data_IF_774832857518
#
_entry.id   IF_774832857518
#
_cell.length_a   1.000
_cell.length_b   1.000
_cell.length_c   1.000
_cell.angle_alpha   90.00
_cell.angle_beta   90.00
_cell.angle_gamma   90.00
#
_symmetry.space_group_name_H-M   'P 1'
#
loop_
_entity.id
_entity.type
_entity.pdbx_description
1 polymer ?
#
# COMPACT_ATOMS: atom_id res chain seq x y z
N UNK A 1 5.18 14.88 16.34
CA UNK A 1 5.78 13.77 15.97
C UNK A 1 4.94 12.92 14.76
N UNK A 2 5.93 12.43 13.72
CA UNK A 2 5.09 11.66 12.91
C UNK A 2 5.05 10.58 13.86
N UNK A 3 3.79 9.86 13.35
CA UNK A 3 3.57 8.37 14.08
C UNK A 3 3.99 7.34 13.60
N UNK A 4 4.52 6.41 14.20
CA UNK A 4 5.07 4.78 13.96
C UNK A 4 4.49 4.40 12.93
N UNK A 5 3.40 4.73 12.53
CA UNK A 5 2.05 3.80 11.60
C UNK A 5 2.07 4.67 10.61
N UNK A 6 2.82 6.02 10.42
CA UNK A 6 2.45 6.68 9.10
C UNK A 6 3.85 6.66 8.67
N UNK A 7 5.27 6.63 9.75
CA UNK A 7 6.71 6.23 8.98
C UNK A 7 6.79 4.90 8.52
N UNK A 8 5.74 3.87 8.66
CA UNK A 8 6.09 2.33 8.33
C UNK A 8 5.08 2.62 6.82
N UNK A 9 3.98 3.02 6.71
CA UNK A 9 2.96 3.54 5.57
C UNK A 9 4.38 4.26 4.45
N UNK A 10 4.42 5.15 4.85
CA UNK A 10 5.87 5.89 4.05
C UNK A 10 6.79 4.76 3.23
N UNK A 11 7.35 4.27 4.29
CA UNK A 11 8.47 3.40 3.97
C UNK A 11 8.05 2.05 3.12
N UNK A 12 6.97 1.48 3.37
CA UNK A 12 6.10 0.26 2.58
C UNK A 12 6.06 1.15 1.09
N UNK A 13 4.95 2.49 1.21
CA UNK A 13 4.99 3.12 -0.30
C UNK A 13 6.27 3.70 -1.00
N UNK A 14 7.12 3.82 0.00
CA UNK A 14 8.65 3.87 -0.97
C UNK A 14 9.12 2.84 -1.56
N UNK A 15 9.51 1.83 -0.94
CA UNK A 15 9.66 0.56 -1.35
C UNK A 15 9.12 0.13 -2.47
N UNK A 16 7.45 -0.17 -2.39
CA UNK A 16 6.61 -0.28 -3.77
C UNK A 16 6.94 0.93 -5.30
N UNK A 17 7.59 2.09 -4.65
CA UNK A 17 7.62 2.97 -5.47
C UNK A 17 8.74 3.01 -6.11
N UNK A 18 10.05 1.94 -5.68
CA UNK A 18 11.43 1.91 -6.55
C UNK A 18 10.91 0.23 -7.62
N UNK A 19 10.33 -0.46 -7.05
CA UNK A 19 9.80 -1.68 -8.06
C UNK A 19 9.09 -1.35 -9.33
N UNK A 20 8.42 -0.41 -9.12
CA UNK A 20 7.96 0.36 -10.26
C UNK A 20 8.69 0.74 -11.29
N UNK A 21 9.79 1.59 -11.14
CA UNK A 21 11.08 1.71 -11.77
C UNK A 21 11.20 0.60 -12.96
N UNK A 22 11.73 -0.81 -11.61
CA UNK A 22 11.37 -1.82 -12.88
C UNK A 22 11.14 -2.68 -13.53
N UNK A 23 9.76 -2.33 -13.66
CA UNK A 23 8.62 -2.54 -14.48
C UNK A 23 8.29 -1.57 -15.44
N UNK A 24 8.91 -0.66 -16.07
CA UNK A 24 8.38 0.17 -17.20
C UNK A 24 7.63 1.08 -17.10
N UNK A 25 6.74 0.91 -15.98
CA UNK A 25 5.62 1.74 -15.14
C UNK A 25 6.32 3.22 -15.24
N UNK A 26 5.06 4.20 -15.44
CA UNK A 26 5.52 5.09 -15.10
C UNK A 26 5.69 5.59 -13.51
N UNK A 27 6.97 6.47 -13.34
CA UNK A 27 7.19 6.93 -11.63
C UNK A 27 5.86 7.37 -11.37
N UNK A 28 5.44 6.77 -9.60
CA UNK A 28 4.35 7.10 -9.18
C UNK A 28 5.26 8.22 -8.21
N UNK A 29 3.77 9.21 -7.84
CA UNK A 29 3.81 10.62 -7.41
C UNK A 29 4.57 10.28 -5.84
N UNK A 30 6.00 11.24 -5.03
CA UNK A 30 6.39 11.13 -3.79
C UNK A 30 5.05 10.98 -2.74
N UNK A 31 5.49 10.46 -1.78
CA UNK A 31 4.58 10.51 -0.83
C UNK A 31 3.71 11.61 -0.14
N UNK A 32 4.72 12.71 -0.14
CA UNK A 32 4.41 14.12 0.14
C UNK A 32 3.11 14.59 -0.41
N UNK A 33 2.80 14.26 -1.75
CA UNK A 33 2.28 14.77 -2.93
C UNK A 33 0.60 13.97 -2.83
N UNK A 34 0.99 12.56 -2.54
CA UNK A 34 -0.30 12.11 -2.59
C UNK A 34 -1.88 12.33 -1.71
N UNK A 35 -3.02 12.13 -2.08
CA UNK A 35 -4.09 12.62 -1.72
C UNK A 35 -4.09 11.61 -0.27
N UNK A 36 -4.35 12.27 0.91
CA UNK A 36 -4.87 11.82 1.95
C UNK A 36 -5.50 10.45 2.23
N UNK A 37 -6.31 10.58 1.50
CA UNK A 37 -7.22 8.91 1.25
C UNK A 37 -5.96 7.54 0.18
N UNK A 38 -5.27 8.28 0.09
CA UNK A 38 -4.16 7.16 -0.69
C UNK A 38 -3.52 6.61 0.64
N UNK A 39 -2.90 7.47 1.10
CA UNK A 39 -2.03 7.35 2.54
C UNK A 39 -2.56 6.96 3.49
N UNK A 40 -3.83 6.85 3.85
CA UNK A 40 -4.56 6.40 5.05
C UNK A 40 -4.60 4.72 4.15
N UNK A 41 -5.02 4.29 3.01
CA UNK A 41 -5.25 3.24 2.36
C UNK A 41 -3.69 2.50 3.06
N UNK A 42 -2.42 2.68 2.42
CA UNK A 42 -1.27 2.46 3.07
C UNK A 42 -1.15 1.99 4.78
N UNK A 43 -1.31 3.51 5.17
CA UNK A 43 -1.91 3.01 6.87
C UNK A 43 -2.07 2.19 7.19
N UNK A 44 -3.13 1.60 6.47
CA UNK A 44 -4.39 0.88 7.17
C UNK A 44 -3.40 -0.75 6.51
N UNK A 45 -2.66 -0.92 5.59
CA UNK A 45 -2.01 -1.66 5.46
C UNK A 45 -0.70 -2.28 6.43
N UNK A 46 -0.49 -1.13 7.30
CA UNK A 46 0.21 -1.65 8.02
C UNK A 46 -0.51 -2.24 9.64
N UNK A 47 -1.58 -1.76 10.02
CA UNK A 47 -2.21 -2.67 10.84
C UNK A 47 -2.72 -4.13 10.49
N UNK A 48 -3.47 -4.58 9.10
CA UNK A 48 -3.41 -5.43 8.47
C UNK A 48 -2.13 -6.62 8.11
N UNK A 49 -0.72 -5.98 8.51
CA UNK A 49 0.11 -6.51 8.07
C UNK A 49 0.36 -7.85 9.48
N UNK A 50 -0.50 -7.96 10.68
CA UNK A 50 -0.88 -8.74 11.62
C UNK A 50 -1.76 -9.86 11.36
N UNK A 51 -2.13 -9.73 10.15
CA UNK A 51 -2.87 -11.20 9.98
C UNK A 51 -2.93 -11.35 8.48
N UNK A 52 -2.65 -12.81 7.95
CA UNK A 52 -1.83 -13.38 6.80
C UNK A 52 -3.77 -13.89 6.67
N UNK A 53 -4.48 -13.37 5.75
CA UNK A 53 -6.08 -13.31 5.33
C UNK A 53 -6.51 -12.42 4.27
N UNK A 54 -6.35 -12.86 3.07
CA UNK A 54 -7.22 -12.13 2.08
C UNK A 54 -6.44 -11.93 0.63
N UNK A 55 -6.28 -12.80 0.16
CA UNK A 55 -5.86 -12.88 -1.62
C UNK A 55 -6.12 -14.25 -1.87
N UNK A 56 -7.27 -14.56 -1.93
CA UNK A 56 -8.06 -15.25 -2.98
C UNK A 56 -9.67 -15.12 -2.90
N UNK A 57 -10.23 -14.38 -4.05
CA UNK A 57 -10.87 -13.72 -4.17
C UNK A 57 -12.54 -15.02 -4.00
N UNK A 58 -13.53 -14.42 -4.32
CA UNK A 58 -14.86 -15.15 -3.91
C UNK A 58 -15.04 -15.60 -5.47
N UNK A 59 -15.44 -16.80 -5.68
CA UNK A 59 -15.70 -17.41 -6.61
C UNK A 59 -17.14 -18.45 -6.44
N UNK A 60 -18.38 -17.55 -6.43
CA UNK A 60 -19.57 -18.26 -6.77
C UNK A 60 -20.09 -17.91 -7.74
N UNK A 61 -20.12 -19.68 -8.04
CA UNK A 61 -21.08 -19.51 -9.47
C UNK A 61 -21.67 -20.94 -9.17
N UNK A 62 -23.25 -20.36 -9.06
CA UNK A 62 -24.47 -21.27 -8.19
C UNK A 62 -24.86 -22.56 -9.51
N UNK A 63 -24.64 -23.54 -9.57
CA UNK A 63 -26.21 -24.39 -9.97
C UNK A 63 -26.60 -25.40 -9.15
#
# INVERSE_FOLDING_TARGET
MRSIRDEAAQALYNERRKLLAGLMMSEAEPWEDLPEDVKERWRSKIDGAQTPEGSTGPGTHGE
#
